data_IF_860953495634
#
_entry.id   IF_860953495634
#
_cell.length_a   1.000
_cell.length_b   1.000
_cell.length_c   1.000
_cell.angle_alpha   90.00
_cell.angle_beta   90.00
_cell.angle_gamma   90.00
#
_symmetry.space_group_name_H-M   'P 1'
#
loop_
_entity.id
_entity.type
_entity.pdbx_description
1 polymer ?
#
# COMPACT_ATOMS: atom_id res chain seq x y z
N UNK A 1 -24.18 -0.50 7.91
CA UNK A 1 -23.49 0.63 7.16
C UNK A 1 -23.30 0.27 6.00
N UNK A 2 -24.39 1.11 5.57
CA UNK A 2 -24.98 1.26 3.82
C UNK A 2 -24.03 1.69 3.41
N UNK A 3 -23.08 0.96 1.94
CA UNK A 3 -22.49 0.71 0.98
C UNK A 3 -23.47 1.99 0.23
N UNK A 4 -24.70 2.52 0.36
CA UNK A 4 -24.97 3.40 -0.49
C UNK A 4 -25.14 5.07 0.08
N UNK A 5 -24.35 5.11 1.34
CA UNK A 5 -23.93 6.48 1.54
C UNK A 5 -22.92 6.65 0.80
N UNK A 6 -22.58 8.39 0.40
CA UNK A 6 -21.53 8.82 -0.18
C UNK A 6 -20.12 8.77 0.50
N UNK A 7 -19.47 8.88 1.74
CA UNK A 7 -18.83 8.48 2.79
C UNK A 7 -18.29 6.65 2.19
N UNK A 8 -19.59 5.63 2.34
CA UNK A 8 -19.26 4.26 2.30
C UNK A 8 -18.89 4.14 0.78
N UNK A 9 -19.43 4.80 -0.32
CA UNK A 9 -18.89 4.59 -1.84
C UNK A 9 -17.40 5.30 -1.72
N UNK A 10 -16.98 5.98 -0.70
CA UNK A 10 -15.90 7.02 -0.56
C UNK A 10 -14.32 5.87 -0.30
N UNK A 11 -14.84 5.22 0.82
CA UNK A 11 -13.84 4.36 1.64
C UNK A 11 -14.14 2.96 0.43
N UNK A 12 -14.90 2.48 -0.13
CA UNK A 12 -14.80 1.33 -1.00
C UNK A 12 -14.11 2.01 -2.39
N UNK A 13 -14.02 3.03 -2.81
CA UNK A 13 -13.32 3.72 -4.05
C UNK A 13 -11.82 3.49 -3.68
N UNK A 14 -11.28 3.86 -2.09
CA UNK A 14 -9.60 3.59 -2.02
C UNK A 14 -9.30 2.57 -1.44
N UNK A 15 -10.46 1.63 -0.68
CA UNK A 15 -10.28 0.26 -0.64
C UNK A 15 -9.97 -0.54 -2.35
N UNK A 16 -10.63 -0.53 -2.87
CA UNK A 16 -10.74 -1.05 -4.51
C UNK A 16 -9.20 -0.33 -5.26
N UNK A 17 -8.80 1.01 -4.81
CA UNK A 17 -7.96 1.62 -5.47
C UNK A 17 -6.40 0.79 -5.07
N UNK A 18 -6.06 0.96 -3.65
CA UNK A 18 -5.60 0.05 -2.82
C UNK A 18 -5.23 -1.42 -3.23
N UNK A 19 -6.59 -2.25 -3.27
CA UNK A 19 -6.07 -3.42 -3.78
C UNK A 19 -5.28 -3.25 -5.22
N UNK A 20 -6.27 -2.19 -6.30
CA UNK A 20 -5.24 -2.25 -7.75
C UNK A 20 -3.91 -2.22 -7.41
N UNK A 21 -3.38 -0.84 -7.10
CA UNK A 21 -1.96 -0.55 -6.66
C UNK A 21 -1.08 -1.58 -6.06
N UNK A 22 -1.44 -2.42 -5.11
CA UNK A 22 -0.90 -3.88 -4.51
C UNK A 22 -0.51 -5.02 -5.11
N UNK A 23 -1.65 -4.95 -5.93
CA UNK A 23 -2.03 -6.41 -6.64
C UNK A 23 -1.66 -6.15 -8.33
N UNK A 24 -1.54 -5.04 -8.61
CA UNK A 24 -0.90 -5.11 -10.20
C UNK A 24 0.01 -5.79 -10.44
N UNK A 25 1.16 -6.00 -9.60
CA UNK A 25 2.55 -7.02 -9.99
C UNK A 25 2.18 -8.40 -10.69
N UNK A 26 1.73 -8.53 -9.62
CA UNK A 26 0.78 -10.18 -9.70
C UNK A 26 0.33 -10.09 -11.36
N UNK A 27 -0.76 -9.42 -11.70
CA UNK A 27 -1.36 -9.18 -12.85
C UNK A 27 -0.08 -9.36 -13.74
N UNK A 28 0.52 -8.07 -14.00
CA UNK A 28 1.86 -8.03 -14.78
C UNK A 28 2.85 -8.97 -14.77
N UNK A 29 3.14 -10.01 -13.37
CA UNK A 29 3.88 -11.20 -13.22
C UNK A 29 2.57 -12.06 -14.20
N UNK A 30 1.54 -12.47 -14.27
CA UNK A 30 0.80 -13.02 -15.17
C UNK A 30 0.44 -12.93 -16.52
N UNK A 31 0.74 -11.88 -17.26
CA UNK A 31 0.89 -10.96 -17.94
C UNK A 31 1.96 -11.03 -19.10
N UNK A 32 3.00 -10.67 -18.06
CA UNK A 32 4.24 -10.52 -18.74
C UNK A 32 5.17 -11.76 -18.72
N UNK A 33 5.51 -12.61 -19.61
CA UNK A 33 6.56 -13.53 -20.11
C UNK A 33 8.23 -13.18 -19.29
N UNK A 34 8.55 -12.39 -17.89
CA UNK A 34 9.10 -12.16 -17.50
C UNK A 34 9.84 -12.78 -16.58
N UNK A 35 11.37 -13.59 -17.03
CA UNK A 35 12.36 -13.90 -16.31
C UNK A 35 13.47 -13.34 -14.93
N UNK A 36 14.70 -14.36 -14.88
CA UNK A 36 15.23 -13.32 -14.10
C UNK A 36 15.34 -12.35 -13.00
N UNK A 37 16.56 -11.16 -13.15
CA UNK A 37 15.81 -9.83 -12.77
C UNK A 37 14.83 -9.31 -12.89
N UNK A 38 13.89 -9.37 -13.76
CA UNK A 38 12.65 -8.41 -14.10
C UNK A 38 11.49 -9.27 -13.15
N UNK A 39 11.48 -10.22 -12.82
CA UNK A 39 10.93 -11.29 -12.61
C UNK A 39 10.52 -11.00 -10.78
N UNK A 40 12.25 -11.09 -10.69
CA UNK A 40 12.13 -10.27 -8.93
C UNK A 40 11.90 -8.87 -8.67
N UNK A 41 11.95 -7.90 -9.46
CA UNK A 41 11.46 -6.46 -9.43
C UNK A 41 10.12 -6.39 -9.25
N UNK A 42 9.61 -7.28 -10.38
CA UNK A 42 7.89 -7.39 -10.12
C UNK A 42 7.81 -8.39 -9.13
N UNK A 43 8.21 -8.43 -8.48
CA UNK A 43 7.71 -9.14 -6.81
C UNK A 43 8.07 -8.60 -6.25
N UNK A 44 8.94 -8.20 -5.67
CA UNK A 44 9.34 -6.63 -4.99
C UNK A 44 8.25 -5.44 -4.97
N UNK A 45 8.07 -5.44 -5.97
CA UNK A 45 6.98 -4.33 -6.16
C UNK A 45 5.88 -4.01 -5.41
N UNK A 46 5.52 -5.31 -5.46
CA UNK A 46 3.82 -5.92 -4.89
C UNK A 46 3.72 -5.22 -3.26
N UNK A 47 4.88 -5.96 -2.48
CA UNK A 47 4.96 -5.04 -1.31
C UNK A 47 5.07 -3.94 -0.74
N UNK A 48 6.08 -3.52 -1.95
CA UNK A 48 6.64 -1.96 -1.68
C UNK A 48 5.16 -0.85 -2.05
N UNK A 49 4.14 -1.55 -3.00
CA UNK A 49 3.19 -0.95 -3.92
C UNK A 49 2.18 -0.41 -2.59
N UNK A 50 2.05 -2.18 -1.98
CA UNK A 50 0.68 -1.79 -1.16
C UNK A 50 1.50 -1.02 0.54
N UNK A 51 2.75 -1.10 1.05
CA UNK A 51 2.73 -0.11 1.54
C UNK A 51 2.84 1.86 1.83
N UNK A 52 2.97 1.99 0.08
CA UNK A 52 2.81 3.03 -0.49
C UNK A 52 1.77 3.34 -0.07
N UNK A 53 0.74 2.35 -0.78
CA UNK A 53 -0.92 2.58 -0.70
C UNK A 53 -1.14 2.98 0.94
N UNK A 54 -0.87 1.75 1.62
CA UNK A 54 -1.98 1.96 3.31
C UNK A 54 -0.89 3.17 4.02
N UNK A 55 0.24 3.54 3.63
CA UNK A 55 0.97 5.04 4.18
C UNK A 55 0.08 5.99 3.86
N UNK A 56 -0.11 6.37 2.14
CA UNK A 56 -1.15 7.54 2.02
C UNK A 56 -2.49 7.21 2.13
N UNK A 57 -2.67 5.95 2.30
CA UNK A 57 -4.46 5.91 3.34
C UNK A 57 -4.60 6.06 4.82
N UNK A 58 -3.53 6.08 5.52
CA UNK A 58 -3.31 6.50 6.96
C UNK A 58 -3.37 8.01 6.84
N UNK A 59 -2.33 8.59 6.41
CA UNK A 59 -2.08 10.03 6.35
C UNK A 59 -3.39 10.66 5.35
N UNK A 60 -4.05 10.17 4.78
CA UNK A 60 -5.49 11.05 4.19
C UNK A 60 -6.62 9.94 5.27
N UNK A 61 -6.63 9.31 5.69
CA UNK A 61 -7.70 9.10 6.69
C UNK A 61 -7.60 9.43 8.41
N UNK A 62 -5.93 9.72 8.49
CA UNK A 62 -5.60 10.80 9.54
C UNK A 62 -5.66 12.03 9.48
N UNK A 63 -5.38 12.57 8.69
CA UNK A 63 -5.89 14.14 8.20
C UNK A 63 -7.28 14.33 8.30
N UNK A 64 -8.03 13.56 7.04
CA UNK A 64 -9.51 13.94 7.51
C UNK A 64 -10.66 13.43 8.43
N UNK A 65 -10.31 12.39 9.23
CA UNK A 65 -10.92 11.90 10.25
C UNK A 65 -10.44 11.59 11.61
N UNK A 66 -8.87 12.49 11.66
CA UNK A 66 -8.65 12.39 12.86
C UNK A 66 -8.90 12.07 14.03
N UNK A 67 -10.23 13.18 13.90
CA UNK A 67 -10.87 13.47 15.43
C UNK A 67 -12.04 12.05 15.75
N UNK A 68 -12.80 12.11 14.65
CA UNK A 68 -13.71 10.72 14.39
C UNK A 68 -12.79 9.63 15.21
N UNK A 69 -11.16 8.97 14.38
CA UNK A 69 -10.73 8.20 15.07
C UNK A 69 -9.56 8.37 16.31
N UNK A 70 -9.81 9.24 17.07
CA UNK A 70 -8.93 9.90 18.25
C UNK A 70 -7.84 9.22 18.38
N UNK A 71 -6.69 9.96 16.76
CA UNK A 71 -5.71 9.67 16.01
C UNK A 71 -5.15 11.07 16.69
N UNK A 72 -3.85 10.21 17.56
CA UNK A 72 -2.83 11.98 17.66
C UNK A 72 -2.07 12.04 16.06
N UNK A 73 -2.26 13.24 15.53
CA UNK A 73 -1.13 13.38 14.73
C UNK A 73 0.18 12.57 14.71
N UNK A 74 1.02 12.38 15.94
CA UNK A 74 2.17 11.43 15.98
C UNK A 74 1.75 10.14 15.68
N UNK A 75 0.77 9.69 16.39
CA UNK A 75 0.32 8.37 15.74
C UNK A 75 -0.11 8.20 14.21
N UNK A 76 -0.78 9.38 13.58
CA UNK A 76 -0.30 8.83 12.07
C UNK A 76 0.59 8.71 11.64
N UNK A 77 1.62 9.62 11.50
CA UNK A 77 2.79 10.11 11.35
C UNK A 77 3.74 8.72 11.34
N UNK A 78 3.79 8.41 12.63
CA UNK A 78 4.06 6.83 13.14
C UNK A 78 3.64 5.54 12.42
N UNK A 79 2.94 5.46 12.38
CA UNK A 79 1.99 4.34 10.88
C UNK A 79 2.62 4.48 9.84
N UNK A 80 2.37 5.97 9.22
CA UNK A 80 2.59 6.13 7.74
C UNK A 80 3.84 5.94 7.85
N UNK A 81 5.05 6.40 8.38
CA UNK A 81 6.34 6.25 8.63
C UNK A 81 6.75 4.77 8.59
N UNK A 82 6.00 4.06 9.22
CA UNK A 82 6.06 2.77 9.64
C UNK A 82 5.96 1.31 8.31
N UNK A 83 5.36 1.76 7.51
CA UNK A 83 4.32 1.49 6.40
C UNK A 83 5.66 1.82 5.51
N UNK A 84 5.93 2.56 5.38
CA UNK A 84 7.30 3.40 4.31
C UNK A 84 8.30 2.51 5.05
N UNK A 85 8.70 2.36 6.21
CA UNK A 85 10.17 1.44 6.38
C UNK A 85 9.88 0.16 6.17
N UNK A 86 8.26 -0.36 6.14
CA UNK A 86 8.11 -1.60 5.87
C UNK A 86 8.41 -1.83 4.50
N UNK A 87 7.90 -1.38 3.50
CA UNK A 87 8.16 -0.89 2.09
C UNK A 87 9.28 -0.90 1.67
N UNK A 88 10.03 -0.32 2.50
CA UNK A 88 11.36 0.14 1.67
C UNK A 88 12.04 -0.74 2.36
N UNK A 89 12.17 -1.89 3.53
CA UNK A 89 13.04 -2.93 4.12
C UNK A 89 12.94 -4.32 2.98
N UNK A 90 11.10 -4.18 2.41
CA UNK A 90 10.86 -5.45 1.68
C UNK A 90 11.58 -5.52 0.38
N UNK A 91 11.57 -3.71 -0.43
CA UNK A 91 12.42 -3.57 -1.39
C UNK A 91 13.82 -3.78 -1.40
N UNK A 92 14.84 -3.60 -0.19
CA UNK A 92 15.94 -3.22 -0.24
C UNK A 92 16.17 -5.35 0.43
N UNK A 93 15.55 -6.00 1.00
CA UNK A 93 15.38 -7.38 1.99
C UNK A 93 15.46 -8.52 0.21
N UNK A 94 15.09 -7.96 -0.48
CA UNK A 94 14.41 -8.38 -1.95
C UNK A 94 15.63 -8.51 -2.74
N UNK A 95 16.12 -7.25 -2.69
CA UNK A 95 16.89 -6.94 -3.87
C UNK A 95 18.80 -7.36 -3.21
N UNK A 96 18.91 -7.81 -1.83
CA UNK A 96 19.91 -8.05 -1.07
C UNK A 96 19.86 -9.65 -0.94
N UNK A 97 18.80 -10.11 -0.94
CA UNK A 97 18.13 -11.75 -1.02
C UNK A 97 19.24 -12.68 -1.89
N UNK A 98 20.16 -11.87 -2.80
CA UNK A 98 20.54 -12.60 -4.13
C UNK A 98 22.39 -12.15 -3.82
N UNK A 99 23.02 -12.22 -2.87
CA UNK A 99 24.24 -11.79 -2.75
C UNK A 99 25.11 -13.61 -2.44
#
# INVERSE_FOLDING_TARGET
MELSSPEGMRGLGLMMGLLVIGFWPLVALGVLDVSGSARKALVALGPVTICLGFSVLILVCGYRYGESLRWSRRQTWGLAALFLGLGALAGLGLWFSES
#
